data_IF_976435316373
#
_entry.id   IF_976435316373
#
_cell.length_a   1.000
_cell.length_b   1.000
_cell.length_c   1.000
_cell.angle_alpha   90.00
_cell.angle_beta   90.00
_cell.angle_gamma   90.00
#
_symmetry.space_group_name_H-M   'P 1'
#
loop_
_entity.id
_entity.type
_entity.pdbx_description
1 polymer ?
#
# COMPACT_ATOMS: atom_id res chain seq x y z
N UNK A 1 0.54 22.84 10.09
CA UNK A 1 1.84 22.32 9.26
C UNK A 1 1.56 21.18 8.39
N UNK A 2 2.07 21.29 7.03
CA UNK A 2 1.14 20.53 5.86
C UNK A 2 2.71 19.64 5.63
N UNK A 3 2.38 18.02 6.19
CA UNK A 3 3.57 16.77 6.13
C UNK A 3 4.22 16.99 4.28
N UNK A 4 5.32 17.26 4.50
CA UNK A 4 5.67 17.00 3.09
C UNK A 4 5.63 15.63 2.38
N UNK A 5 5.04 14.77 1.14
CA UNK A 5 4.84 13.64 0.49
C UNK A 5 6.04 12.75 0.54
N UNK A 6 5.67 11.38 0.78
CA UNK A 6 7.26 10.67 1.70
C UNK A 6 6.37 9.32 0.30
N UNK A 7 7.69 8.87 0.25
CA UNK A 7 7.21 7.96 -0.45
C UNK A 7 7.51 5.91 0.43
N UNK A 8 6.86 5.27 0.06
CA UNK A 8 6.02 4.44 0.89
C UNK A 8 6.31 3.01 0.06
N UNK A 9 7.01 2.41 0.26
CA UNK A 9 6.91 0.91 0.05
C UNK A 9 6.33 -0.28 1.03
N UNK A 10 5.64 -1.15 0.33
CA UNK A 10 4.92 -2.18 0.76
C UNK A 10 5.31 -3.54 0.00
N UNK A 11 5.96 -4.53 1.33
CA UNK A 11 6.42 -5.45 0.58
C UNK A 11 5.90 -6.44 1.45
N UNK A 12 5.57 -7.83 0.61
CA UNK A 12 5.27 -8.94 1.72
C UNK A 12 5.15 -10.30 0.75
N UNK A 13 5.04 -11.42 1.13
CA UNK A 13 4.86 -12.27 0.01
C UNK A 13 4.51 -12.36 -0.74
N UNK A 14 2.78 -12.06 -0.56
CA UNK A 14 2.28 -12.15 -1.23
C UNK A 14 0.84 -10.61 -0.76
N UNK A 15 0.68 -10.20 -1.99
CA UNK A 15 -0.40 -9.08 -2.18
C UNK A 15 -1.85 -9.23 -3.30
N UNK A 16 -2.58 -10.56 -3.01
CA UNK A 16 -3.43 -10.39 -3.61
C UNK A 16 -4.48 -11.37 -2.94
N UNK A 17 -5.86 -11.65 -3.77
CA UNK A 17 -6.83 -11.69 -3.42
C UNK A 17 -7.95 -11.11 -1.86
N UNK A 18 -8.48 -12.05 -1.50
CA UNK A 18 -9.46 -11.83 -0.61
C UNK A 18 -8.94 -12.01 1.28
N UNK A 19 -7.13 -12.26 1.38
CA UNK A 19 -6.66 -12.40 2.77
C UNK A 19 -6.90 -10.95 3.25
N UNK A 20 -6.77 -11.68 4.81
CA UNK A 20 -6.70 -10.16 5.53
C UNK A 20 -5.27 -8.98 5.17
N UNK A 21 -4.36 -9.40 5.01
CA UNK A 21 -2.94 -8.92 4.85
C UNK A 21 -3.33 -7.80 3.34
N UNK A 22 -3.89 -8.75 2.31
CA UNK A 22 -4.16 -7.64 1.00
C UNK A 22 -5.35 -6.67 1.52
N UNK A 23 -6.37 -7.16 1.97
CA UNK A 23 -7.16 -6.11 2.31
C UNK A 23 -6.97 -5.00 3.31
N UNK A 24 -5.95 -5.13 3.95
CA UNK A 24 -5.63 -4.29 5.55
C UNK A 24 -4.62 -3.24 4.69
N UNK A 25 -3.80 -3.88 3.79
CA UNK A 25 -2.70 -3.14 2.70
C UNK A 25 -3.73 -2.36 2.19
N UNK A 26 -4.54 -2.84 1.39
CA UNK A 26 -5.85 -1.75 0.06
C UNK A 26 -6.27 -0.41 1.11
N UNK A 27 -6.49 -0.27 2.20
CA UNK A 27 -7.31 0.54 2.82
C UNK A 27 -5.79 1.51 3.79
N UNK A 28 -4.71 1.01 3.85
CA UNK A 28 -3.30 1.59 3.89
C UNK A 28 -2.91 2.27 2.82
N UNK A 29 -3.14 1.98 1.80
CA UNK A 29 -2.54 2.35 0.57
C UNK A 29 -3.73 3.48 -0.05
N UNK A 30 -5.01 3.57 0.66
CA UNK A 30 -6.32 3.86 0.32
C UNK A 30 -5.89 5.45 0.88
N UNK A 31 -5.72 5.94 1.85
CA UNK A 31 -5.03 6.59 3.16
C UNK A 31 -4.02 7.21 3.02
N UNK A 32 -3.28 6.38 2.75
CA UNK A 32 -1.69 7.21 1.95
C UNK A 32 -1.87 7.99 0.95
N UNK A 33 -2.16 7.65 -0.04
CA UNK A 33 -2.63 8.27 -1.34
C UNK A 33 -3.51 9.54 -0.99
N UNK A 34 -4.65 9.21 -0.08
CA UNK A 34 -5.01 10.61 -0.10
C UNK A 34 -4.24 12.00 0.68
N UNK A 35 -3.80 11.30 1.86
CA UNK A 35 -2.42 12.00 2.28
C UNK A 35 -1.41 12.54 1.02
N UNK A 36 -1.25 12.17 0.20
CA UNK A 36 -0.63 12.92 -1.08
C UNK A 36 0.77 12.03 -0.91
N UNK A 37 1.00 10.56 -0.15
CA UNK A 37 1.93 10.01 -0.16
C UNK A 37 2.16 9.01 -1.85
N UNK A 38 3.33 8.69 -2.45
CA UNK A 38 3.52 7.87 -3.07
C UNK A 38 3.76 6.83 -3.02
N UNK A 39 3.07 5.33 -3.63
CA UNK A 39 3.37 4.43 -2.96
C UNK A 39 3.94 3.62 -3.65
N UNK A 40 4.73 2.31 -3.32
CA UNK A 40 5.49 1.14 -4.28
C UNK A 40 4.90 0.08 -3.68
N UNK A 41 4.81 -1.10 -4.48
CA UNK A 41 4.57 -2.55 -3.94
C UNK A 41 5.23 -3.30 -4.61
N UNK A 42 6.09 -4.25 -4.03
CA UNK A 42 6.92 -5.61 -4.03
C UNK A 42 6.39 -6.87 -3.43
N UNK A 43 5.84 -8.07 -4.22
CA UNK A 43 5.66 -9.04 -3.59
C UNK A 43 5.77 -9.90 -4.48
N UNK A 44 5.71 -11.19 -4.29
CA UNK A 44 5.78 -12.48 -5.10
C UNK A 44 4.59 -13.01 -5.87
N UNK A 45 3.39 -12.12 -5.24
CA UNK A 45 2.23 -12.19 -6.17
C UNK A 45 1.48 -10.69 -5.49
N UNK A 46 1.06 -9.84 -6.82
CA UNK A 46 0.33 -8.55 -6.69
C UNK A 46 -0.90 -8.98 -7.54
N UNK A 47 -1.88 -8.60 -6.65
CA UNK A 47 -3.36 -8.38 -7.46
C UNK A 47 -3.29 -6.97 -7.72
N UNK A 48 -3.85 -7.31 -9.62
CA UNK A 48 -4.39 -6.38 -10.03
C UNK A 48 -5.78 -5.22 -9.84
#
# INVERSE_FOLDING_TARGET
MQKKPLRVGIISTRLSGTDGVSLEVGKWACVLRRMGHELFFCAGELGG
#
